data_IF_442450839739
#
_entry.id   IF_442450839739
#
_cell.length_a   1.000
_cell.length_b   1.000
_cell.length_c   1.000
_cell.angle_alpha   90.00
_cell.angle_beta   90.00
_cell.angle_gamma   90.00
#
_symmetry.space_group_name_H-M   'P 1'
#
loop_
_entity.id
_entity.type
_entity.pdbx_description
1 polymer ?
#
# COMPACT_ATOMS: atom_id res chain seq x y z
N UNK A 1 -8.07 -10.47 -27.95
CA UNK A 1 -7.48 -10.23 -27.42
C UNK A 1 -6.81 -8.55 -27.64
N UNK A 2 -6.81 -8.27 -26.20
CA UNK A 2 -6.39 -6.70 -25.91
C UNK A 2 -6.01 -6.34 -24.93
N UNK A 3 -4.32 -6.60 -25.02
CA UNK A 3 -3.48 -5.30 -24.78
C UNK A 3 -3.37 -4.70 -23.35
N UNK A 4 -4.19 -3.91 -22.64
CA UNK A 4 -3.97 -3.66 -21.70
C UNK A 4 -3.80 -3.95 -20.45
N UNK A 5 -3.67 -5.55 -19.92
CA UNK A 5 -3.39 -5.63 -18.55
C UNK A 5 -1.84 -5.75 -19.03
N UNK A 6 -1.38 -6.15 -19.58
CA UNK A 6 0.39 -6.54 -20.39
C UNK A 6 1.05 -4.91 -20.26
N UNK A 7 0.30 -3.53 -20.15
CA UNK A 7 1.22 -2.60 -19.57
C UNK A 7 1.71 -2.32 -18.29
N UNK A 8 1.38 -3.33 -17.44
CA UNK A 8 2.08 -3.30 -16.47
C UNK A 8 3.51 -3.91 -15.82
N UNK A 9 2.82 -5.21 -17.01
CA UNK A 9 3.94 -6.38 -16.96
C UNK A 9 4.99 -6.29 -18.05
N UNK A 10 4.93 -5.17 -18.95
CA UNK A 10 5.84 -5.35 -19.85
C UNK A 10 6.87 -4.67 -19.84
N UNK A 11 7.00 -3.27 -19.07
CA UNK A 11 8.15 -2.93 -18.93
C UNK A 11 9.56 -2.95 -18.18
N UNK A 12 9.35 -4.48 -18.17
CA UNK A 12 10.70 -5.74 -17.71
C UNK A 12 10.22 -6.85 -18.67
N UNK A 13 10.14 -7.12 -19.65
CA UNK A 13 10.27 -8.20 -20.42
C UNK A 13 10.54 -9.81 -20.16
N UNK A 14 12.07 -9.47 -19.36
CA UNK A 14 12.68 -10.50 -18.52
C UNK A 14 12.07 -10.96 -17.28
N UNK A 15 11.52 -10.27 -16.66
CA UNK A 15 10.98 -10.68 -15.22
C UNK A 15 9.61 -11.60 -15.31
N UNK A 16 8.97 -11.07 -16.20
CA UNK A 16 7.60 -11.89 -16.26
C UNK A 16 7.68 -13.39 -16.60
N UNK A 17 8.64 -13.67 -17.55
CA UNK A 17 9.20 -15.34 -18.12
C UNK A 17 9.78 -15.63 -16.55
N UNK A 18 10.57 -15.23 -16.43
CA UNK A 18 11.51 -15.55 -14.62
C UNK A 18 10.21 -16.12 -13.63
N UNK A 19 9.50 -14.92 -13.42
CA UNK A 19 8.21 -15.21 -12.42
C UNK A 19 7.33 -16.29 -12.97
N UNK A 20 7.05 -16.71 -13.92
CA UNK A 20 6.18 -18.26 -13.86
C UNK A 20 6.56 -19.27 -13.76
N UNK A 21 7.98 -19.15 -13.93
CA UNK A 21 8.97 -20.59 -14.10
C UNK A 21 9.05 -21.13 -12.26
N UNK A 22 9.02 -19.72 -11.18
CA UNK A 22 9.77 -19.85 -10.52
C UNK A 22 8.28 -20.31 -9.02
N UNK A 23 7.09 -19.29 -9.59
CA UNK A 23 5.63 -19.45 -9.36
C UNK A 23 5.40 -20.83 -8.95
N UNK A 24 5.31 -21.71 -9.88
CA UNK A 24 4.85 -23.39 -10.15
C UNK A 24 6.05 -23.92 -9.26
N UNK A 25 7.31 -23.90 -8.95
CA UNK A 25 7.72 -24.19 -8.09
C UNK A 25 7.83 -24.23 -6.44
N UNK A 26 7.14 -22.68 -6.39
CA UNK A 26 6.49 -22.71 -4.79
C UNK A 26 5.13 -22.58 -4.51
N UNK A 27 4.24 -23.60 -5.71
CA UNK A 27 2.99 -23.35 -5.91
C UNK A 27 2.05 -22.17 -5.26
N UNK A 28 2.29 -21.21 -5.91
CA UNK A 28 1.81 -19.84 -5.62
C UNK A 28 1.46 -19.51 -6.85
N UNK A 29 -0.16 -18.24 -7.42
CA UNK A 29 -0.29 -18.38 -8.27
C UNK A 29 0.34 -16.92 -8.61
N UNK A 30 0.69 -16.50 -10.01
CA UNK A 30 1.19 -15.55 -10.68
C UNK A 30 0.54 -14.05 -10.18
N UNK A 31 -0.53 -14.05 -9.66
CA UNK A 31 -1.12 -12.55 -9.43
C UNK A 31 -0.98 -12.62 -8.30
N UNK A 32 -1.51 -13.42 -6.96
CA UNK A 32 -0.84 -13.60 -5.64
C UNK A 32 0.73 -12.99 -5.63
N UNK A 33 1.40 -13.65 -5.68
CA UNK A 33 2.95 -13.13 -5.42
C UNK A 33 3.37 -12.00 -6.08
N UNK A 34 2.64 -11.36 -7.11
CA UNK A 34 2.81 -10.02 -7.72
C UNK A 34 2.30 -9.06 -6.77
N UNK A 35 1.21 -9.28 -6.19
CA UNK A 35 0.74 -8.36 -4.97
C UNK A 35 1.59 -8.65 -3.70
N UNK A 36 2.36 -9.49 -3.60
CA UNK A 36 3.32 -9.35 -2.03
C UNK A 36 4.21 -8.31 -2.39
N UNK A 37 5.21 -9.04 -3.88
CA UNK A 37 6.49 -8.14 -4.18
C UNK A 37 5.94 -6.68 -4.42
N UNK A 38 4.80 -6.24 -4.69
CA UNK A 38 4.04 -4.72 -4.71
C UNK A 38 3.98 -4.43 -3.30
N UNK A 39 3.45 -5.09 -2.58
CA UNK A 39 3.56 -4.93 -0.43
C UNK A 39 4.93 -4.13 -0.52
N UNK A 40 5.65 -5.16 -1.00
CA UNK A 40 7.34 -5.15 -0.05
C UNK A 40 7.93 -4.14 -0.72
N UNK A 41 7.62 -3.75 -2.12
CA UNK A 41 8.96 -3.26 -2.67
C UNK A 41 8.48 -2.07 -3.96
N UNK A 42 7.01 -2.43 -4.52
CA UNK A 42 6.45 -1.61 -5.21
C UNK A 42 7.06 -1.84 -6.55
N UNK A 43 7.81 -2.99 -6.79
CA UNK A 43 8.12 -3.82 -7.47
C UNK A 43 9.52 -3.48 -7.70
N UNK A 44 10.16 -2.20 -7.11
CA UNK A 44 11.82 -1.71 -7.47
C UNK A 44 12.96 -2.84 -6.40
N UNK A 45 13.24 -3.40 -7.75
CA UNK A 45 14.54 -4.26 -7.69
C UNK A 45 15.53 -4.05 -6.53
N UNK A 46 15.54 -2.28 -6.59
CA UNK A 46 16.56 -1.70 -5.79
C UNK A 46 16.09 -1.24 -4.31
N UNK A 47 14.94 -1.37 -4.06
CA UNK A 47 14.30 -0.87 -2.99
C UNK A 47 14.88 -1.25 -1.79
N UNK A 48 15.51 -0.39 -0.66
CA UNK A 48 16.25 -0.37 0.28
C UNK A 48 15.24 0.66 1.27
N UNK A 49 15.56 -0.11 2.60
CA UNK A 49 14.71 0.11 3.74
C UNK A 49 15.73 0.85 4.64
N UNK A 50 14.83 2.44 4.72
CA UNK A 50 15.78 3.64 5.47
C UNK A 50 15.65 3.43 6.93
N UNK A 51 15.21 2.91 7.50
CA UNK A 51 14.62 2.74 8.77
C UNK A 51 15.81 1.93 9.24
N UNK A 52 16.54 1.10 8.41
CA UNK A 52 18.06 0.78 9.62
C UNK A 52 17.74 -0.53 9.79
N UNK A 53 17.20 -1.56 8.82
CA UNK A 53 16.47 -2.72 8.83
C UNK A 53 17.53 -3.34 8.36
N UNK A 54 18.74 -3.18 7.35
CA UNK A 54 19.12 -3.45 6.02
C UNK A 54 18.45 -4.21 5.19
N UNK A 55 16.95 -4.41 4.94
CA UNK A 55 15.97 -5.02 4.18
C UNK A 55 16.72 -4.14 2.44
N UNK A 56 16.38 -5.06 1.48
CA UNK A 56 16.68 -4.80 0.00
C UNK A 56 16.50 -5.71 -0.49
N UNK A 57 15.56 -5.18 -2.29
CA UNK A 57 14.99 -6.22 -2.92
C UNK A 57 13.81 -6.37 -2.89
N UNK A 58 13.37 -7.42 -3.82
CA UNK A 58 11.62 -6.80 -4.26
C UNK A 58 11.17 -7.59 -2.94
N UNK A 59 11.96 -8.67 -2.20
CA UNK A 59 11.17 -9.36 -0.61
C UNK A 59 11.74 -8.35 0.28
N UNK A 60 11.75 -6.95 0.16
CA UNK A 60 12.37 -6.48 1.75
C UNK A 60 13.74 -7.34 2.58
N UNK A 61 14.36 -8.34 1.91
CA UNK A 61 14.81 -9.23 2.64
C UNK A 61 16.50 -8.50 3.97
N UNK A 62 16.03 -9.11 5.14
CA UNK A 62 17.10 -8.88 6.00
C UNK A 62 18.51 -9.48 5.43
N UNK A 63 19.82 -9.38 5.96
CA UNK A 63 20.96 -9.61 5.59
C UNK A 63 20.52 -11.15 6.22
N UNK A 64 20.21 -11.30 7.47
CA UNK A 64 20.19 -12.50 8.07
C UNK A 64 19.56 -13.57 7.29
N UNK A 65 18.29 -13.44 7.30
CA UNK A 65 17.18 -14.04 6.40
C UNK A 65 17.53 -14.13 5.09
N UNK A 66 18.37 -13.58 4.58
CA UNK A 66 18.85 -13.93 3.16
C UNK A 66 19.85 -14.56 3.20
N UNK A 67 20.82 -14.76 4.06
CA UNK A 67 22.00 -15.32 4.45
C UNK A 67 21.57 -16.99 4.32
N UNK A 68 20.81 -16.91 5.81
CA UNK A 68 20.34 -18.19 6.18
C UNK A 68 19.38 -19.14 4.75
N UNK A 69 18.72 -18.29 3.90
CA UNK A 69 17.75 -18.78 2.77
C UNK A 69 19.22 -19.05 1.77
N UNK A 70 20.19 -18.92 1.66
CA UNK A 70 20.88 -19.02 0.73
C UNK A 70 21.66 -20.54 0.83
N UNK A 71 21.50 -21.24 2.42
CA UNK A 71 21.86 -22.28 2.70
C UNK A 71 21.04 -23.12 2.45
N UNK A 72 19.61 -22.76 2.02
CA UNK A 72 18.91 -23.99 1.49
C UNK A 72 18.89 -24.34 -0.27
N UNK A 73 19.03 -25.68 -0.31
CA UNK A 73 19.24 -26.27 -1.50
C UNK A 73 18.50 -26.32 -2.84
N UNK A 74 17.19 -25.43 -2.24
CA UNK A 74 16.42 -25.30 -3.25
C UNK A 74 16.30 -24.08 -3.68
N UNK A 75 17.08 -23.17 -3.10
CA UNK A 75 17.37 -21.68 -3.38
C UNK A 75 18.25 -21.28 -4.49
N UNK A 76 18.16 -20.86 -6.34
CA UNK A 76 19.19 -20.66 -6.86
C UNK A 76 20.02 -19.94 -6.71
N UNK A 77 20.51 -19.27 -5.18
CA UNK A 77 21.31 -18.79 -4.48
C UNK A 77 22.24 -20.12 -3.99
N UNK A 78 21.69 -20.97 -3.71
CA UNK A 78 23.04 -22.12 -3.43
C UNK A 78 23.33 -22.85 -4.66
N UNK A 79 22.56 -23.12 -5.70
CA UNK A 79 22.56 -23.68 -6.85
C UNK A 79 24.02 -22.24 -7.79
N UNK A 80 23.40 -21.79 -7.40
CA UNK A 80 24.56 -20.42 -8.53
C UNK A 80 25.85 -20.68 -7.87
N UNK A 81 25.91 -20.31 -6.05
CA UNK A 81 27.08 -20.28 -5.43
C UNK A 81 27.79 -21.92 -5.20
N UNK A 82 27.38 -22.85 -5.25
CA UNK A 82 27.81 -24.19 -5.28
C UNK A 82 28.48 -24.56 -6.42
N UNK A 83 27.69 -24.41 -7.61
CA UNK A 83 28.12 -24.67 -8.56
C UNK A 83 29.20 -23.73 -9.17
N UNK A 84 29.21 -22.49 -8.80
CA UNK A 84 30.58 -21.29 -9.27
C UNK A 84 31.63 -21.63 -8.41
N UNK A 85 31.96 -21.91 -7.02
CA UNK A 85 32.93 -22.60 -6.38
C UNK A 85 33.12 -24.11 -6.09
N UNK A 86 32.32 -24.84 -6.55
CA UNK A 86 32.48 -26.22 -6.30
C UNK A 86 32.37 -26.74 -5.10
N UNK A 87 31.43 -26.26 -4.56
CA UNK A 87 30.98 -26.35 -2.74
C UNK A 87 30.01 -27.50 -2.80
N UNK A 88 30.38 -28.31 -2.18
CA UNK A 88 29.44 -29.56 -1.78
C UNK A 88 28.05 -29.09 -1.29
N UNK A 89 28.32 -28.35 -0.15
CA UNK A 89 27.04 -27.45 0.28
C UNK A 89 27.45 -26.25 0.73
N UNK A 90 26.41 -25.67 1.24
CA UNK A 90 26.35 -24.44 2.10
C UNK A 90 25.88 -24.70 2.95
N UNK A 91 26.50 -23.54 4.18
CA UNK A 91 26.38 -23.97 5.62
C UNK A 91 25.88 -22.07 6.47
N UNK A 92 25.18 -22.33 6.87
CA UNK A 92 24.94 -21.09 7.47
C UNK A 92 24.70 -20.85 9.34
N UNK A 93 26.01 -20.03 9.78
CA UNK A 93 25.83 -20.14 11.13
C UNK A 93 26.57 -19.25 11.61
N UNK A 94 26.35 -18.89 12.83
CA UNK A 94 26.85 -17.04 13.61
C UNK A 94 26.35 -16.05 12.86
N UNK A 95 25.23 -16.05 11.74
CA UNK A 95 25.21 -15.12 11.12
C UNK A 95 25.90 -14.86 9.77
N UNK A 96 26.94 -15.90 9.09
CA UNK A 96 27.73 -15.94 8.01
C UNK A 96 27.39 -16.84 7.10
N UNK A 97 28.18 -17.25 6.09
CA UNK A 97 27.72 -18.03 4.93
C UNK A 97 29.15 -18.75 5.00
N UNK A 98 29.14 -19.84 4.65
CA UNK A 98 30.37 -21.23 4.55
C UNK A 98 30.24 -22.08 3.14
N UNK A 99 30.79 -21.86 2.75
CA UNK A 99 31.13 -23.31 1.61
C UNK A 99 31.76 -24.51 2.24
N UNK A 100 31.26 -25.88 2.45
CA UNK A 100 32.09 -26.99 2.29
C UNK A 100 32.10 -27.74 0.91
N UNK A 101 33.80 -27.82 1.33
CA UNK A 101 34.28 -28.62 0.21
C UNK A 101 33.72 -30.55 0.14
N UNK A 102 33.98 -31.35 -1.01
CA UNK A 102 34.11 -32.95 -0.57
C UNK A 102 34.82 -33.29 0.31
N UNK A 103 35.83 -32.89 0.49
CA UNK A 103 36.91 -32.93 1.30
C UNK A 103 37.07 -32.52 3.03
N UNK A 104 35.61 -31.89 2.99
CA UNK A 104 35.00 -31.71 4.51
C UNK A 104 36.06 -29.75 4.65
N UNK A 105 36.57 -29.75 3.85
CA UNK A 105 36.93 -28.07 4.31
C UNK A 105 35.94 -27.49 4.61
N UNK A 106 36.16 -26.05 5.20
CA UNK A 106 35.10 -25.21 5.36
C UNK A 106 35.40 -23.86 4.81
N UNK A 107 35.37 -22.69 4.33
CA UNK A 107 35.81 -21.70 3.85
C UNK A 107 34.44 -20.27 3.94
N UNK A 108 34.97 -19.36 4.60
CA UNK A 108 34.19 -18.55 5.17
C UNK A 108 33.72 -17.52 2.88
N UNK A 109 32.36 -17.49 3.44
CA UNK A 109 32.07 -17.03 1.88
C UNK A 109 31.92 -15.00 2.54
N UNK A 110 32.30 -14.55 1.64
CA UNK A 110 32.17 -12.84 1.26
C UNK A 110 30.97 -12.85 1.65
N UNK A 111 30.25 -12.20 2.78
CA UNK A 111 28.94 -12.04 2.58
C UNK A 111 28.47 -11.02 1.92
N UNK A 112 28.85 -9.51 1.53
CA UNK A 112 28.48 -8.57 0.65
C UNK A 112 28.34 -9.12 -0.75
N UNK A 113 29.64 -9.90 -1.54
CA UNK A 113 29.48 -10.16 -2.57
C UNK A 113 27.74 -11.26 -2.79
N UNK A 114 27.63 -11.73 -1.49
CA UNK A 114 26.07 -12.71 -1.23
C UNK A 114 24.96 -11.43 -1.41
N UNK A 115 25.01 -10.91 -1.03
CA UNK A 115 24.20 -9.47 -0.07
C UNK A 115 23.53 -8.68 -1.40
N UNK A 116 24.71 -8.47 -2.04
CA UNK A 116 24.56 -8.00 -3.37
C UNK A 116 23.67 -8.29 -3.99
N UNK A 117 23.37 -9.52 -4.42
CA UNK A 117 22.65 -10.59 -4.70
C UNK A 117 20.89 -10.25 -4.79
N UNK A 118 20.70 -9.36 -3.62
CA UNK A 118 19.28 -8.89 -3.28
C UNK A 118 18.58 -8.22 -4.58
N UNK A 119 19.25 -7.90 -5.48
CA UNK A 119 18.74 -6.44 -6.00
C UNK A 119 18.67 -7.35 -7.50
N UNK A 120 19.15 -8.32 -7.53
CA UNK A 120 18.43 -9.11 -8.53
C UNK A 120 17.13 -9.91 -8.70
N UNK A 121 16.60 -9.30 -9.75
CA UNK A 121 15.20 -9.54 -9.43
C UNK A 121 14.77 -11.49 -9.59
N UNK A 122 15.59 -11.96 -10.20
CA UNK A 122 15.33 -13.76 -10.09
C UNK A 122 15.78 -14.00 -8.92
N UNK A 123 16.99 -13.92 -8.54
CA UNK A 123 17.41 -14.31 -6.78
C UNK A 123 16.19 -14.28 -5.91
N UNK A 124 15.69 -12.57 -6.33
CA UNK A 124 15.11 -11.94 -4.98
C UNK A 124 13.47 -12.64 -4.93
N UNK A 125 12.81 -12.99 -6.46
CA UNK A 125 11.54 -13.54 -6.77
C UNK A 125 12.02 -15.02 -6.11
N UNK A 126 12.74 -15.76 -6.49
CA UNK A 126 13.16 -17.15 -5.95
C UNK A 126 13.12 -17.21 -4.61
N UNK A 127 13.79 -16.55 -3.71
CA UNK A 127 13.86 -16.10 -2.59
C UNK A 127 12.58 -15.68 -1.68
N UNK A 128 11.42 -15.20 -2.47
CA UNK A 128 10.13 -14.76 -1.76
C UNK A 128 9.21 -16.09 -2.13
N UNK A 129 9.53 -16.50 -3.21
CA UNK A 129 8.56 -17.82 -2.98
C UNK A 129 9.30 -18.91 -2.28
N UNK A 130 10.47 -19.43 -1.80
CA UNK A 130 11.01 -20.32 -1.12
C UNK A 130 10.75 -19.69 0.35
N UNK A 131 10.84 -18.51 0.96
CA UNK A 131 10.95 -18.16 2.15
C UNK A 131 9.22 -18.35 2.80
N UNK A 132 8.39 -17.83 1.75
CA UNK A 132 7.12 -17.56 2.34
C UNK A 132 6.65 -19.06 2.03
N UNK A 133 6.90 -19.63 0.93
CA UNK A 133 6.63 -21.42 1.52
C UNK A 133 6.73 -22.22 2.23
N UNK A 134 8.14 -21.95 2.20
CA UNK A 134 8.87 -22.94 3.83
C UNK A 134 8.15 -22.27 5.26
N UNK A 135 7.62 -21.47 5.25
CA UNK A 135 6.56 -20.54 6.42
C UNK A 135 5.26 -21.07 6.38
N UNK A 136 4.60 -21.41 5.42
CA UNK A 136 3.75 -21.85 5.33
C UNK A 136 3.38 -23.51 5.14
N UNK A 137 4.30 -24.21 4.77
CA UNK A 137 4.68 -25.94 4.89
C UNK A 137 4.65 -25.69 6.38
N UNK A 138 5.64 -25.17 7.11
CA UNK A 138 5.94 -24.93 8.99
C UNK A 138 4.82 -24.50 9.26
N UNK A 139 3.38 -23.56 9.17
CA UNK A 139 2.36 -23.39 9.15
C UNK A 139 1.53 -24.63 9.45
N UNK A 140 1.76 -25.19 8.27
CA UNK A 140 1.01 -26.28 7.53
C UNK A 140 0.96 -27.81 8.81
N UNK A 141 1.96 -28.29 9.27
CA UNK A 141 2.70 -29.29 10.34
C UNK A 141 1.68 -28.82 11.42
N UNK A 142 1.31 -27.78 11.98
CA UNK A 142 0.39 -27.11 13.12
C UNK A 142 -1.00 -26.91 13.04
N UNK A 143 -1.05 -26.47 11.92
CA UNK A 143 -2.42 -26.23 11.56
C UNK A 143 -2.97 -26.37 9.82
N UNK A 144 -3.48 -27.52 9.98
CA UNK A 144 -3.41 -28.77 8.45
C UNK A 144 -4.65 -28.14 7.59
N UNK A 145 -5.84 -27.21 8.63
CA UNK A 145 -6.59 -26.66 7.59
C UNK A 145 -6.14 -25.45 6.67
N UNK A 146 -4.74 -24.66 6.81
CA UNK A 146 -4.10 -24.25 5.93
C UNK A 146 -3.70 -24.62 4.50
N UNK A 147 -3.79 -26.16 4.40
CA UNK A 147 -3.37 -26.77 3.19
C UNK A 147 -4.74 -26.46 2.25
N UNK A 148 -6.12 -26.61 2.93
CA UNK A 148 -7.12 -26.33 2.62
C UNK A 148 -7.51 -25.46 1.61
N UNK A 149 -6.61 -24.00 2.15
CA UNK A 149 -6.87 -22.45 1.32
C UNK A 149 -6.76 -22.66 0.10
N UNK A 150 -7.70 -21.91 -0.32
CA UNK A 150 -7.47 -21.35 -2.12
C UNK A 150 -6.45 -20.78 -1.91
N UNK A 151 -5.77 -20.56 -3.62
CA UNK A 151 -4.58 -19.87 -3.24
C UNK A 151 -4.80 -18.14 -3.31
N UNK A 152 -5.78 -17.42 -3.04
CA UNK A 152 -5.84 -16.22 -2.81
C UNK A 152 -6.10 -16.13 -1.22
N UNK A 153 -6.33 -16.87 -0.36
CA UNK A 153 -6.36 -16.93 0.46
C UNK A 153 -4.87 -17.35 1.06
N UNK A 154 -4.45 -18.24 0.72
CA UNK A 154 -2.97 -18.46 0.94
C UNK A 154 -1.94 -17.43 0.58
N UNK A 155 -2.21 -16.68 -0.45
CA UNK A 155 -1.38 -15.70 -0.44
C UNK A 155 -1.51 -14.47 0.53
N UNK A 156 -2.60 -14.38 1.71
CA UNK A 156 -2.53 -13.53 2.41
C UNK A 156 -2.04 -14.14 3.70
N UNK A 157 -1.87 -15.53 4.10
CA UNK A 157 -1.30 -15.82 4.59
C UNK A 157 0.30 -16.60 4.16
N UNK A 158 0.75 -16.25 3.43
CA UNK A 158 1.89 -16.26 3.02
C UNK A 158 2.46 -14.75 3.38
N UNK A 159 2.03 -13.65 2.76
CA UNK A 159 2.31 -12.40 2.99
C UNK A 159 2.81 -12.38 4.66
N UNK A 160 1.41 -13.02 6.00
CA UNK A 160 1.39 -13.21 7.01
C UNK A 160 2.95 -13.50 7.52
N UNK A 161 3.51 -14.56 6.66
CA UNK A 161 4.40 -15.41 7.13
C UNK A 161 5.71 -14.20 6.60
N UNK A 162 5.67 -13.49 5.71
CA UNK A 162 6.72 -12.90 5.07
C UNK A 162 6.68 -11.85 6.03
N UNK A 163 5.88 -11.27 6.49
CA UNK A 163 5.96 -9.88 7.74
C UNK A 163 6.32 -10.54 9.21
N UNK A 164 5.90 -11.71 9.82
CA UNK A 164 5.97 -12.20 11.30
C UNK A 164 6.62 -13.23 10.79
N UNK A 165 7.26 -13.62 10.35
CA UNK A 165 7.72 -15.27 10.38
C UNK A 165 6.84 -16.69 10.76
N UNK A 166 7.19 -17.60 10.29
CA UNK A 166 6.48 -18.26 10.88
C UNK A 166 5.63 -18.56 11.90
N UNK A 167 6.50 -18.78 13.03
CA UNK A 167 6.25 -18.55 14.37
C UNK A 167 5.19 -17.07 14.76
N UNK A 168 5.66 -16.06 14.11
CA UNK A 168 5.13 -14.91 14.62
C UNK A 168 3.68 -14.88 13.86
N UNK A 169 3.73 -15.62 12.55
CA UNK A 169 2.23 -15.73 11.95
C UNK A 169 1.37 -16.95 12.71
N UNK A 170 1.98 -17.88 13.26
CA UNK A 170 1.01 -18.63 14.16
C UNK A 170 1.04 -18.04 15.60
N UNK A 171 1.47 -17.18 16.37
CA UNK A 171 1.16 -17.02 17.88
C UNK A 171 0.08 -15.78 17.22
N UNK A 172 -0.32 -15.29 16.06
CA UNK A 172 -1.60 -14.04 15.74
C UNK A 172 -2.32 -14.77 15.59
N UNK A 173 -2.45 -16.46 14.38
CA UNK A 173 -3.69 -16.82 14.24
C UNK A 173 -4.16 -17.50 15.40
N UNK A 174 -3.37 -18.11 16.66
CA UNK A 174 -3.62 -18.81 17.61
C UNK A 174 -4.26 -17.70 18.71
N UNK A 175 -3.87 -16.68 18.38
CA UNK A 175 -4.27 -15.49 19.66
C UNK A 175 -3.21 -15.48 20.92
N UNK A 176 -2.06 -15.65 20.90
CA UNK A 176 -1.27 -15.93 21.92
C UNK A 176 -1.21 -16.88 22.59
N UNK A 177 -1.50 -18.17 21.96
CA UNK A 177 -1.92 -18.95 22.82
C UNK A 177 -0.38 -20.28 22.36
N UNK A 178 0.21 -20.04 21.55
CA UNK A 178 1.20 -20.45 21.27
C UNK A 178 2.68 -21.01 22.26
N UNK A 179 2.79 -22.35 22.73
CA UNK A 179 4.27 -22.21 23.52
C UNK A 179 5.42 -22.20 22.80
N UNK A 180 6.23 -21.22 22.75
CA UNK A 180 7.47 -20.82 21.96
C UNK A 180 8.40 -22.11 22.26
N UNK A 181 8.91 -22.78 20.71
CA UNK A 181 9.94 -23.57 20.70
C UNK A 181 11.47 -23.30 20.74
N UNK A 182 12.46 -23.35 20.81
CA UNK A 182 13.77 -23.35 21.65
C UNK A 182 14.40 -22.17 20.50
N UNK A 183 14.58 -20.60 21.29
CA UNK A 183 14.67 -19.13 20.48
C UNK A 183 13.97 -18.49 20.26
N UNK A 184 12.36 -18.78 20.07
CA UNK A 184 11.31 -18.62 20.04
C UNK A 184 10.98 -17.78 21.13
N UNK A 185 10.68 -16.40 20.73
CA UNK A 185 9.90 -15.51 21.91
C UNK A 185 8.66 -15.21 21.66
N UNK A 186 7.05 -15.32 22.68
CA UNK A 186 5.85 -15.10 22.70
C UNK A 186 6.13 -13.16 22.49
N UNK A 187 5.74 -12.62 21.16
CA UNK A 187 5.72 -11.02 21.73
C UNK A 187 5.02 -10.43 22.76
N UNK A 188 5.21 -9.67 23.32
CA UNK A 188 4.77 -8.78 24.18
C UNK A 188 3.59 -7.93 23.60
N UNK A 189 3.22 -7.07 24.57
CA UNK A 189 1.47 -6.48 24.46
C UNK A 189 3.21 -5.14 23.56
N UNK A 190 3.63 -5.28 24.23
CA UNK A 190 4.63 -3.81 23.74
C UNK A 190 5.32 -4.13 22.86
N UNK A 191 5.71 -5.00 22.80
CA UNK A 191 6.38 -5.47 20.94
C UNK A 191 5.08 -4.88 20.01
N UNK A 192 4.29 -5.61 20.24
CA UNK A 192 2.88 -5.29 19.49
C UNK A 192 2.34 -3.70 19.17
N UNK A 193 2.97 -3.18 20.27
CA UNK A 193 2.94 -1.46 20.41
C UNK A 193 3.74 -0.92 19.32
N UNK A 194 5.41 -1.73 19.67
CA UNK A 194 5.88 -0.91 18.68
C UNK A 194 6.36 -1.41 17.38
N UNK A 195 5.28 -2.00 17.03
CA UNK A 195 5.26 -2.55 15.70
C UNK A 195 4.00 -1.78 15.43
N UNK A 196 2.90 -1.37 15.79
CA UNK A 196 1.83 -0.66 15.30
C UNK A 196 2.40 0.58 15.11
N UNK A 197 2.85 1.37 15.72
CA UNK A 197 3.56 2.85 15.79
C UNK A 197 4.44 2.58 14.56
N UNK A 198 5.65 1.86 14.96
CA UNK A 198 6.44 1.90 13.44
C UNK A 198 5.95 1.89 12.69
N UNK A 199 4.66 1.18 12.15
CA UNK A 199 4.41 1.03 10.81
C UNK A 199 2.82 2.07 10.24
N UNK A 200 2.37 2.43 11.58
CA UNK A 200 1.00 3.96 11.58
C UNK A 200 1.36 4.94 11.25
N UNK A 201 2.35 5.73 11.90
CA UNK A 201 3.19 6.19 12.59
C UNK A 201 1.46 7.72 12.58
N UNK A 202 0.25 7.45 13.28
CA UNK A 202 -0.46 8.28 13.31
C UNK A 202 -0.92 8.06 14.46
N UNK A 203 -0.88 8.86 15.57
CA UNK A 203 -1.23 8.48 16.51
C UNK A 203 -2.54 8.77 17.23
N UNK A 204 -3.32 9.35 16.42
CA UNK A 204 -4.84 9.31 16.99
C UNK A 204 -5.39 7.64 16.17
N UNK A 205 -4.81 7.18 15.00
CA UNK A 205 -5.57 6.17 14.56
C UNK A 205 -4.66 4.81 15.79
N UNK A 206 -3.29 5.04 15.85
CA UNK A 206 -2.74 4.22 17.34
C UNK A 206 -3.83 4.22 18.00
N UNK A 207 -4.55 5.23 18.65
CA UNK A 207 -5.41 5.11 20.07
C UNK A 207 -6.97 4.72 19.48
N UNK A 208 -7.00 4.75 18.01
CA UNK A 208 -8.45 4.76 17.61
C UNK A 208 -8.13 2.41 17.52
N UNK A 209 -7.35 2.50 17.17
CA UNK A 209 -6.93 1.26 17.07
C UNK A 209 -6.76 -0.09 18.67
N UNK A 210 -6.18 0.97 19.67
CA UNK A 210 -5.97 0.53 20.75
C UNK A 210 -7.54 0.44 21.67
N UNK A 211 -8.16 1.56 21.20
CA UNK A 211 -9.67 1.21 22.15
C UNK A 211 -10.85 0.49 21.39
N UNK A 212 -10.31 -0.44 20.58
CA UNK A 212 -11.42 -1.50 20.19
C UNK A 212 -11.04 -2.43 21.37
N UNK A 213 -10.61 -2.80 22.49
CA UNK A 213 -10.33 -3.87 23.30
C UNK A 213 -9.13 -3.13 24.41
N UNK A 214 -8.37 -2.25 24.23
CA UNK A 214 -7.22 -1.44 25.57
C UNK A 214 -6.15 -2.69 25.00
N UNK A 215 -6.36 -3.35 24.37
CA UNK A 215 -5.03 -3.92 24.21
C UNK A 215 -3.88 -3.83 22.48
N UNK A 216 -2.61 -3.95 23.03
CA UNK A 216 -1.88 -3.31 21.87
C UNK A 216 -1.42 -4.82 20.88
N UNK A 217 -2.07 -6.39 21.06
CA UNK A 217 -2.43 -7.13 20.10
C UNK A 217 -3.39 -6.66 19.24
N UNK A 218 -4.73 -6.74 19.84
CA UNK A 218 -5.71 -6.47 19.11
C UNK A 218 -5.90 -5.65 18.20
N UNK A 219 -5.12 -4.39 18.46
CA UNK A 219 -4.75 -3.28 18.07
C UNK A 219 -4.15 -3.09 16.45
N UNK A 220 -3.03 -3.85 16.85
CA UNK A 220 -1.87 -4.27 15.79
C UNK A 220 -2.26 -5.22 15.03
N UNK A 221 -3.05 -6.06 15.09
CA UNK A 221 -3.86 -7.51 14.43
C UNK A 221 -4.99 -6.46 13.66
N UNK A 222 -5.71 -5.94 14.38
CA UNK A 222 -6.75 -5.09 13.09
C UNK A 222 -6.39 -4.01 12.33
N UNK A 223 -5.42 -3.21 12.65
CA UNK A 223 -4.63 -2.81 11.66
C UNK A 223 -3.92 -3.39 10.40
N UNK A 224 -3.07 -4.64 11.27
CA UNK A 224 -2.75 -5.60 10.32
C UNK A 224 -3.89 -6.62 9.27
N UNK A 225 -4.83 -6.73 9.65
CA UNK A 225 -6.08 -7.53 8.33
C UNK A 225 -6.17 -5.95 7.65
N UNK A 226 -6.49 -4.73 8.01
CA UNK A 226 -7.06 -3.80 7.06
C UNK A 226 -6.37 -3.35 5.84
N UNK A 227 -4.62 -3.89 6.19
CA UNK A 227 -3.60 -3.32 5.65
C UNK A 227 -3.28 -4.83 4.48
N UNK A 228 -3.45 -5.90 5.09
CA UNK A 228 -3.69 -6.98 4.20
C UNK A 228 -4.54 -6.94 3.47
N UNK A 229 -5.83 -6.60 3.61
CA UNK A 229 -7.10 -6.41 2.95
C UNK A 229 -6.76 -5.45 1.69
N UNK A 230 -6.10 -3.71 2.26
CA UNK A 230 -5.75 -2.86 0.75
C UNK A 230 -4.84 -3.23 -0.15
N UNK A 231 -3.87 -4.17 0.67
CA UNK A 231 -2.53 -4.30 -0.48
C UNK A 231 -2.93 -5.50 -0.92
N UNK A 232 -2.72 -6.52 -0.44
CA UNK A 232 -2.95 -8.14 -1.16
C UNK A 232 -3.95 -8.38 -1.61
N UNK A 233 -4.74 -7.71 -3.20
CA UNK A 233 -5.02 -7.85 -3.82
C UNK A 233 -4.86 -8.77 -5.44
N UNK A 234 -4.76 -9.79 -5.22
CA UNK A 234 -4.65 -10.25 -6.52
C UNK A 234 -5.54 -10.08 -7.37
N UNK A 235 -6.38 -9.50 -7.64
CA UNK A 235 -7.58 -9.18 -8.54
C UNK A 235 -6.35 -8.08 -9.44
N UNK A 236 -6.05 -7.37 -9.28
CA UNK A 236 -5.16 -6.29 -9.41
C UNK A 236 -3.99 -6.73 -10.59
N UNK A 237 -4.03 -7.88 -10.19
CA UNK A 237 -2.70 -8.48 -11.77
C UNK A 237 -3.34 -9.68 -12.68
N UNK A 238 -4.70 -9.79 -12.41
CA UNK A 238 -5.44 -10.97 -13.04
C UNK A 238 -6.09 -9.77 -14.57
N UNK A 239 -5.89 -11.00 -15.63
CA UNK A 239 -6.39 -10.39 -16.91
C UNK A 239 -7.71 -10.15 -16.42
N UNK A 240 -8.60 -11.54 -15.97
CA UNK A 240 -9.59 -11.08 -15.69
C UNK A 240 -10.14 -11.81 -14.43
N UNK A 241 -10.68 -10.26 -13.47
CA UNK A 241 -10.86 -10.55 -12.07
C UNK A 241 -11.66 -11.46 -11.36
N UNK A 242 -11.20 -12.43 -10.52
CA UNK A 242 -12.90 -13.48 -10.19
C UNK A 242 -13.77 -12.24 -9.50
N UNK A 243 -13.39 -11.26 -8.91
CA UNK A 243 -14.50 -9.94 -8.37
C UNK A 243 -15.13 -11.03 -6.96
N UNK A 244 -14.09 -11.56 -6.37
CA UNK A 244 -14.20 -12.49 -5.28
C UNK A 244 -13.11 -12.01 -4.22
N UNK A 245 -13.36 -11.08 -2.73
CA UNK A 245 -12.55 -10.36 -2.37
C UNK A 245 -13.13 -11.84 -0.67
N UNK A 246 -11.48 -11.76 -0.20
CA UNK A 246 -10.91 -12.54 0.48
C UNK A 246 -10.85 -11.81 2.07
N UNK A 247 -11.48 -11.67 3.09
CA UNK A 247 -10.82 -11.06 4.42
C UNK A 247 -9.54 -11.32 5.00
N UNK A 248 -8.92 -11.14 5.09
CA UNK A 248 -7.75 -11.54 6.29
C UNK A 248 -8.33 -12.24 7.55
N UNK A 249 -9.26 -11.47 8.56
CA UNK A 249 -10.05 -11.80 9.61
C UNK A 249 -10.89 -13.34 9.07
N UNK A 250 -11.27 -13.24 8.27
CA UNK A 250 -12.07 -14.53 7.38
C UNK A 250 -11.46 -15.80 7.60
N UNK A 251 -10.28 -15.51 6.70
CA UNK A 251 -8.98 -16.63 6.70
C UNK A 251 -8.44 -16.60 7.95
N UNK A 252 -8.02 -15.98 9.18
CA UNK A 252 -7.46 -16.36 10.27
C UNK A 252 -9.05 -17.19 11.17
N UNK A 253 -9.83 -16.66 10.65
CA UNK A 253 -11.12 -17.40 11.57
C UNK A 253 -11.42 -18.42 11.20
N UNK A 254 -11.29 -18.90 9.50
CA UNK A 254 -11.14 -20.26 9.26
C UNK A 254 -10.06 -21.31 9.45
N UNK A 255 -8.59 -20.85 10.06
CA UNK A 255 -7.92 -21.50 10.67
C UNK A 255 -7.84 -21.55 11.72
N UNK A 256 -8.53 -20.52 12.69
CA UNK A 256 -9.16 -20.71 14.24
C UNK A 256 -10.32 -20.28 14.68
N UNK A 257 -11.30 -21.26 14.04
CA UNK A 257 -12.72 -21.15 14.35
C UNK A 257 -13.09 -20.54 15.47
N UNK A 258 -12.11 -20.91 16.90
CA UNK A 258 -12.80 -19.99 18.67
C UNK A 258 -11.90 -18.37 18.66
N UNK A 259 -11.29 -18.33 17.57
CA UNK A 259 -11.09 -16.61 17.55
C UNK A 259 -11.89 -16.18 17.05
N UNK A 260 -12.65 -15.03 17.99
CA UNK A 260 -13.41 -14.31 17.60
C UNK A 260 -12.43 -12.89 17.27
N UNK A 261 -11.89 -12.48 15.65
CA UNK A 261 -10.94 -11.05 15.54
C UNK A 261 -12.38 -9.99 15.48
N UNK A 262 -11.83 -9.39 16.45
CA UNK A 262 -12.35 -7.48 16.50
C UNK A 262 -11.87 -6.90 15.35
N UNK A 263 -11.73 -6.73 14.63
CA UNK A 263 -11.43 -5.43 13.62
C UNK A 263 -12.27 -3.85 13.26
N UNK A 264 -13.39 -3.88 14.32
CA UNK A 264 -14.37 -2.82 13.63
C UNK A 264 -13.84 -1.42 14.56
N UNK A 265 -13.43 -0.48 13.83
CA UNK A 265 -13.19 0.34 14.64
C UNK A 265 -13.98 1.49 15.41
N UNK A 266 -14.27 2.02 16.55
CA UNK A 266 -14.93 2.44 16.79
C UNK A 266 -15.59 3.80 16.48
N UNK A 267 -16.43 3.77 16.10
CA UNK A 267 -17.03 5.48 16.05
C UNK A 267 -15.93 6.62 16.52
N UNK A 268 -15.68 7.40 15.04
CA UNK A 268 -14.92 8.81 15.90
C UNK A 268 -16.56 9.70 16.67
N UNK A 269 -16.14 9.94 17.92
CA UNK A 269 -16.67 11.16 18.65
C UNK A 269 -16.23 12.18 17.98
N UNK A 270 -17.35 12.65 17.89
CA UNK A 270 -16.61 14.26 17.31
C UNK A 270 -16.83 15.47 18.71
N UNK A 271 -15.91 15.44 19.48
CA UNK A 271 -16.14 16.32 20.47
C UNK A 271 -15.57 17.80 20.32
N UNK A 272 -16.86 18.73 19.87
CA UNK A 272 -16.99 20.25 19.15
C UNK A 272 -16.54 20.60 20.47
N UNK A 273 -15.25 21.30 20.85
CA UNK A 273 -14.57 22.17 21.09
C UNK A 273 -14.70 23.74 20.23
N UNK A 274 -15.24 24.51 21.52
CA UNK A 274 -14.93 25.91 21.00
C UNK A 274 -13.80 26.47 20.78
N UNK A 275 -14.14 28.16 19.85
CA UNK A 275 -12.72 28.01 19.28
C UNK A 275 -11.75 28.78 20.22
N UNK A 276 -10.78 29.22 20.48
CA UNK A 276 -9.66 29.70 21.24
C UNK A 276 -8.29 30.66 20.23
N UNK A 277 -8.73 31.96 20.30
CA UNK A 277 -7.96 32.87 19.61
C UNK A 277 -6.57 32.67 19.89
N UNK A 278 -5.65 32.77 18.67
CA UNK A 278 -4.55 34.07 18.61
C UNK A 278 -3.31 33.97 19.91
N UNK A 279 -1.81 34.07 19.30
CA UNK A 279 -1.06 34.03 17.96
C UNK A 279 0.06 33.29 17.89
N UNK A 280 0.42 32.65 16.65
CA UNK A 280 2.02 31.99 16.11
C UNK A 280 3.12 32.24 17.50
N UNK A 281 4.68 31.26 17.58
CA UNK A 281 5.30 30.46 16.36
C UNK A 281 5.87 29.10 16.86
N UNK A 282 5.75 28.66 15.88
CA UNK A 282 6.55 27.32 15.62
C UNK A 282 7.36 26.02 16.97
N UNK A 283 6.81 24.71 16.60
CA UNK A 283 7.97 23.73 16.97
C UNK A 283 7.48 22.52 16.14
N UNK A 284 8.43 21.80 15.29
CA UNK A 284 8.32 20.82 14.64
C UNK A 284 8.04 19.64 15.09
N UNK A 285 7.06 19.08 15.55
CA UNK A 285 7.03 17.58 15.68
C UNK A 285 6.62 16.58 14.15
N UNK A 286 7.51 15.36 13.83
CA UNK A 286 7.67 14.87 12.60
C UNK A 286 5.74 14.25 13.01
N UNK A 287 4.40 14.36 11.97
CA UNK A 287 3.82 14.45 12.23
C UNK A 287 3.83 13.27 10.37
N UNK A 288 2.85 12.56 9.85
CA UNK A 288 2.43 12.02 9.04
C UNK A 288 2.56 13.07 7.79
N UNK A 289 3.19 13.08 6.71
CA UNK A 289 3.10 14.14 5.76
C UNK A 289 2.46 14.02 4.49
N UNK A 290 1.77 12.82 4.82
CA UNK A 290 0.79 12.42 3.65
C UNK A 290 -0.44 12.33 3.75
N UNK A 291 -1.61 12.31 3.40
CA UNK A 291 -2.75 11.38 3.88
C UNK A 291 -3.23 11.63 2.26
N UNK A 292 -4.28 10.55 1.96
CA UNK A 292 -5.37 10.44 1.09
C UNK A 292 -6.94 11.45 1.56
N UNK A 293 -7.01 12.05 -0.06
CA UNK A 293 -8.20 13.17 0.19
C UNK A 293 -9.77 12.45 0.67
N UNK A 294 -9.91 11.28 1.05
CA UNK A 294 -10.74 10.16 1.61
C UNK A 294 -10.62 9.58 2.55
N UNK A 295 -11.19 8.61 3.24
CA UNK A 295 -10.65 8.00 4.29
C UNK A 295 -10.63 5.97 3.06
N UNK A 296 -11.87 6.03 2.54
CA UNK A 296 -11.55 5.60 1.48
C UNK A 296 -11.20 5.94 -0.22
N UNK A 297 -10.44 5.84 -1.23
CA UNK A 297 -9.79 6.11 -2.17
C UNK A 297 -10.54 4.75 -3.29
N UNK A 298 -11.42 5.14 -3.79
CA UNK A 298 -11.87 4.04 -4.86
C UNK A 298 -12.16 4.20 -6.12
N UNK A 299 -11.90 3.74 -7.20
CA UNK A 299 -12.61 4.63 -8.85
C UNK A 299 -13.81 4.51 -8.72
N UNK A 300 -14.79 5.62 -8.85
CA UNK A 300 -16.03 5.72 -9.70
C UNK A 300 -16.30 4.36 -10.62
N UNK A 301 -17.38 3.39 -11.04
CA UNK A 301 -17.76 2.82 -11.41
C UNK A 301 -18.94 3.00 -12.36
N UNK A 302 -19.98 4.07 -11.14
CA UNK A 302 -21.41 4.09 -11.68
C UNK A 302 -21.36 5.06 -12.53
N UNK A 303 -22.31 5.09 -13.18
CA UNK A 303 -23.20 6.31 -14.07
C UNK A 303 -22.02 6.83 -15.15
N UNK A 304 -21.28 5.67 -15.77
CA UNK A 304 -19.90 6.02 -16.85
C UNK A 304 -20.47 5.34 -17.86
N UNK A 305 -20.15 5.73 -19.08
CA UNK A 305 -19.95 4.88 -20.40
C UNK A 305 -18.77 3.58 -19.89
N UNK A 306 -18.24 3.80 -19.18
CA UNK A 306 -16.86 2.85 -18.81
C UNK A 306 -16.03 3.39 -17.70
N UNK A 307 -15.74 2.44 -16.90
CA UNK A 307 -14.70 2.98 -15.65
C UNK A 307 -13.78 3.99 -15.80
N UNK A 308 -12.93 3.44 -17.21
CA UNK A 308 -11.65 4.41 -17.31
C UNK A 308 -12.24 5.70 -17.87
N UNK A 309 -13.46 5.97 -18.38
CA UNK A 309 -13.88 7.52 -18.15
C UNK A 309 -13.89 8.53 -16.56
N UNK A 310 -13.84 7.80 -15.60
CA UNK A 310 -13.54 7.92 -14.47
C UNK A 310 -11.72 8.97 -14.40
N UNK A 311 -10.88 8.22 -15.08
CA UNK A 311 -9.20 8.44 -14.64
C UNK A 311 -9.33 9.70 -15.48
N UNK A 312 -7.68 9.87 -15.53
CA UNK A 312 -7.12 11.22 -15.41
C UNK A 312 -7.05 10.83 -17.34
N UNK A 313 -7.32 11.53 -18.14
CA UNK A 313 -6.95 11.69 -19.61
C UNK A 313 -8.08 10.40 -20.10
N UNK A 314 -8.88 9.84 -19.38
CA UNK A 314 -10.03 9.41 -19.96
C UNK A 314 -10.98 9.77 -20.84
N UNK A 315 -11.77 9.35 -21.62
CA UNK A 315 -12.38 9.78 -22.56
C UNK A 315 -14.18 10.01 -22.52
N UNK A 316 -14.51 11.33 -22.45
CA UNK A 316 -15.64 11.44 -21.99
C UNK A 316 -16.44 12.49 -23.75
N UNK A 317 -17.64 12.24 -23.31
CA UNK A 317 -18.61 12.91 -25.10
C UNK A 317 -19.51 13.57 -23.85
N UNK A 318 -19.31 15.06 -24.23
CA UNK A 318 -20.53 16.26 -23.92
C UNK A 318 -21.69 16.14 -24.54
N UNK A 319 -23.18 16.76 -24.19
CA UNK A 319 -24.09 16.21 -24.57
C UNK A 319 -24.21 16.94 -25.68
N UNK A 320 -23.60 17.79 -26.42
CA UNK A 320 -22.98 17.92 -28.29
C UNK A 320 -22.65 16.98 -28.71
N UNK A 321 -21.95 15.96 -28.24
CA UNK A 321 -21.27 14.87 -29.10
C UNK A 321 -20.19 14.99 -28.91
N UNK A 322 -19.56 16.48 -28.33
CA UNK A 322 -17.32 16.65 -28.74
C UNK A 322 -17.41 15.56 -27.34
N UNK A 323 -16.01 15.03 -27.39
CA UNK A 323 -15.03 14.45 -26.70
C UNK A 323 -14.21 15.38 -26.21
N UNK A 324 -14.27 14.92 -25.10
CA UNK A 324 -12.69 15.66 -24.64
C UNK A 324 -12.30 14.56 -23.22
N UNK A 325 -11.01 14.82 -22.81
CA UNK A 325 -10.10 13.90 -22.04
C UNK A 325 -10.80 14.82 -20.42
N UNK A 326 -11.08 13.92 -19.84
CA UNK A 326 -11.48 14.04 -17.97
C UNK A 326 -9.99 14.31 -17.72
N UNK A 327 -10.15 15.61 -16.59
CA UNK A 327 -9.20 16.31 -15.90
C UNK A 327 -8.44 16.02 -14.57
N UNK A 328 -9.12 15.16 -14.55
CA UNK A 328 -8.63 14.69 -12.97
C UNK A 328 -9.30 12.92 -13.02
N UNK A 329 -9.20 12.99 -11.36
CA UNK A 329 -9.68 11.29 -11.18
C UNK A 329 -11.20 11.42 -10.14
N UNK A 330 -12.06 10.95 -10.78
CA UNK A 330 -13.61 10.34 -9.71
C UNK A 330 -13.60 9.53 -8.91
N UNK A 331 -13.12 9.74 -7.07
CA UNK A 331 -13.33 8.84 -6.33
C UNK A 331 -14.49 8.68 -6.23
N UNK A 332 -14.83 7.53 -5.99
CA UNK A 332 -16.34 7.04 -5.42
C UNK A 332 -16.54 7.20 -3.99
N UNK A 333 -17.69 8.04 -3.88
CA UNK A 333 -18.18 8.31 -2.46
C UNK A 333 -19.20 9.33 -2.60
N UNK A 334 -20.20 8.92 -1.30
CA UNK A 334 -21.87 9.31 -1.32
C UNK A 334 -21.21 11.26 -1.32
N UNK A 335 -22.66 11.64 -0.82
CA UNK A 335 -22.74 13.29 -0.67
C UNK A 335 -22.20 12.99 1.16
N UNK A 336 -21.66 14.19 1.32
CA UNK A 336 -21.40 14.22 2.82
C UNK A 336 -20.16 13.68 3.51
N UNK A 337 -19.56 13.27 2.54
CA UNK A 337 -18.26 12.35 2.76
C UNK A 337 -17.08 13.57 3.10
N UNK A 338 -16.71 13.22 4.54
CA UNK A 338 -15.41 14.32 4.59
C UNK A 338 -14.44 14.09 3.90
N UNK A 339 -13.72 15.18 3.10
CA UNK A 339 -12.21 15.22 2.42
C UNK A 339 -11.25 15.80 3.17
N UNK A 340 -10.14 15.60 3.13
CA UNK A 340 -8.84 15.66 3.81
C UNK A 340 -7.91 16.41 2.74
N UNK A 341 -7.27 17.58 3.64
CA UNK A 341 -5.98 17.84 3.30
C UNK A 341 -4.43 17.10 2.93
N UNK A 342 -4.15 16.52 1.74
CA UNK A 342 -3.48 15.45 1.44
C UNK A 342 -2.22 15.66 1.53
N UNK A 343 -1.56 17.20 2.12
CA UNK A 343 -0.38 17.02 2.93
C UNK A 343 -0.64 18.51 3.71
N UNK A 344 0.48 19.17 4.57
CA UNK A 344 1.03 20.32 4.83
C UNK A 344 0.70 21.43 3.75
N UNK A 345 0.33 22.37 3.37
CA UNK A 345 0.17 23.32 2.65
C UNK A 345 -1.13 24.61 2.75
N UNK A 346 -1.10 25.39 2.06
CA UNK A 346 -2.20 26.72 1.96
C UNK A 346 -3.48 26.51 0.93
N UNK A 347 -4.34 27.02 1.60
CA UNK A 347 -5.82 27.30 0.74
C UNK A 347 -5.46 28.41 -0.70
N UNK A 348 -4.87 27.60 -1.68
CA UNK A 348 -5.04 28.45 -2.95
C UNK A 348 -5.95 29.45 -3.37
N UNK A 349 -7.42 28.87 -3.18
CA UNK A 349 -8.59 29.32 -3.39
C UNK A 349 -9.78 28.28 -2.69
N UNK A 350 -10.72 29.19 -2.19
CA UNK A 350 -12.17 28.41 -2.50
C UNK A 350 -13.10 29.13 -3.46
N UNK A 351 -14.34 28.65 -3.77
CA UNK A 351 -15.61 28.96 -4.87
C UNK A 351 -16.68 28.15 -3.90
N UNK A 352 -17.12 29.15 -3.73
CA UNK A 352 -18.42 28.88 -2.62
C UNK A 352 -19.44 30.47 -2.73
N UNK A 353 -20.23 30.77 -3.68
CA UNK A 353 -21.54 29.65 -3.88
C UNK A 353 -21.01 28.89 -5.11
N UNK A 354 -21.35 27.52 -5.40
CA UNK A 354 -21.45 26.50 -6.32
C UNK A 354 -21.55 27.53 -7.75
N UNK A 355 -20.38 27.39 -8.52
CA UNK A 355 -20.07 27.77 -10.30
C UNK A 355 -19.53 26.82 -10.94
N UNK A 356 -19.95 26.59 -12.46
CA UNK A 356 -19.17 25.77 -13.28
C UNK A 356 -18.99 24.67 -13.04
N UNK A 357 -19.16 24.33 -14.04
CA UNK A 357 -19.17 22.20 -14.44
C UNK A 357 -18.58 21.58 -12.79
N UNK A 358 -17.57 22.52 -12.16
CA UNK A 358 -17.14 21.49 -11.52
C UNK A 358 -17.90 22.28 -9.56
N UNK A 359 -18.68 23.25 -9.95
CA UNK A 359 -19.55 23.23 -8.61
C UNK A 359 -18.72 23.89 -7.41
N UNK A 360 -19.05 23.80 -6.08
CA UNK A 360 -18.26 24.67 -5.16
C UNK A 360 -16.91 23.54 -4.94
N UNK A 361 -15.80 23.99 -4.42
CA UNK A 361 -13.99 24.08 -4.58
C UNK A 361 -13.90 24.49 -3.89
N UNK A 362 -12.59 23.87 -3.70
CA UNK A 362 -11.62 23.82 -2.54
C UNK A 362 -10.33 23.53 -3.38
N UNK A 363 -9.21 24.45 -3.56
CA UNK A 363 -7.37 24.17 -3.95
C UNK A 363 -6.93 24.06 -2.83
N UNK A 364 -5.97 23.21 -2.58
CA UNK A 364 -4.77 23.37 -1.92
C UNK A 364 -3.28 23.34 -2.51
N UNK A 365 -2.00 24.32 -1.97
CA UNK A 365 -1.12 24.77 -2.76
C UNK A 365 0.30 24.37 -1.80
N UNK A 366 0.84 23.38 -2.15
CA UNK A 366 1.84 22.54 -1.69
C UNK A 366 3.04 22.83 -2.02
N UNK A 367 3.93 23.13 -1.15
CA UNK A 367 5.66 23.27 -1.78
C UNK A 367 5.90 21.61 -2.04
N UNK A 368 6.84 21.52 -3.22
CA UNK A 368 7.20 20.36 -3.25
C UNK A 368 8.56 19.65 -2.51
N UNK A 369 9.03 20.51 -1.63
CA UNK A 369 9.88 20.01 -0.67
C UNK A 369 9.37 19.47 0.65
N UNK A 370 8.04 20.52 0.98
CA UNK A 370 7.14 19.78 2.07
C UNK A 370 6.60 18.41 1.63
N UNK A 371 6.76 18.07 0.22
CA UNK A 371 6.27 16.56 0.08
C UNK A 371 7.28 15.44 0.72
N UNK A 372 6.72 13.90 0.90
CA UNK A 372 7.36 12.99 0.92
C UNK A 372 7.65 12.98 -0.37
N UNK A 373 8.97 12.21 -0.38
CA UNK A 373 10.03 11.73 -1.73
C UNK A 373 9.40 11.51 -2.72
N UNK A 374 8.56 10.74 -2.57
CA UNK A 374 7.89 9.75 -3.50
C UNK A 374 7.12 10.70 -4.05
N UNK A 375 6.22 11.44 -3.53
CA UNK A 375 5.31 12.29 -4.13
C UNK A 375 5.94 13.53 -4.46
N UNK A 376 6.86 13.98 -4.37
CA UNK A 376 7.87 15.19 -4.72
C UNK A 376 8.10 14.58 -6.18
N UNK A 377 9.03 13.45 -6.15
CA UNK A 377 9.05 12.78 -7.34
C UNK A 377 8.38 12.73 -8.93
N UNK A 378 7.04 12.82 -8.25
CA UNK A 378 5.97 12.63 -9.56
C UNK A 378 5.49 14.57 -9.64
N UNK A 379 5.95 15.35 -9.27
CA UNK A 379 5.70 16.46 -9.68
C UNK A 379 6.65 16.81 -10.63
N UNK A 380 6.35 16.40 -12.00
CA UNK A 380 7.17 16.92 -13.46
C UNK A 380 6.01 17.07 -14.28
N UNK A 381 6.85 18.07 -15.02
CA UNK A 381 5.62 18.74 -16.34
C UNK A 381 6.07 19.31 -17.61
N UNK A 382 5.99 18.45 -18.29
CA UNK A 382 7.11 19.03 -19.54
C UNK A 382 8.32 18.91 -19.31
N UNK A 383 9.29 17.59 -18.84
CA UNK A 383 10.56 17.61 -18.21
C UNK A 383 11.25 18.75 -17.65
N UNK A 384 10.32 19.77 -16.99
CA UNK A 384 10.35 20.88 -15.97
C UNK A 384 10.64 20.47 -14.92
N UNK A 385 11.00 20.75 -13.58
CA UNK A 385 10.86 20.54 -12.32
C UNK A 385 10.21 21.73 -12.12
N UNK A 386 8.69 22.00 -10.93
CA UNK A 386 8.37 22.42 -10.35
C UNK A 386 8.52 22.51 -9.00
N UNK A 387 8.17 23.63 -8.65
CA UNK A 387 9.03 23.95 -7.13
C UNK A 387 7.23 23.83 -6.39
N UNK A 388 5.87 24.10 -6.85
CA UNK A 388 4.74 23.85 -5.80
C UNK A 388 3.75 22.79 -7.01
N UNK A 389 2.91 22.71 -6.00
CA UNK A 389 2.24 21.55 -6.45
C UNK A 389 0.64 22.11 -6.11
N UNK A 390 -0.45 21.83 -6.45
CA UNK A 390 -1.78 22.24 -6.39
C UNK A 390 -3.04 20.95 -5.86
N UNK A 391 -3.20 20.75 -5.43
CA UNK A 391 -4.69 19.64 -5.17
C UNK A 391 -5.99 20.06 -5.27
N UNK A 392 -6.70 19.50 -5.98
CA UNK A 392 -8.15 20.58 -6.03
C UNK A 392 -9.19 19.24 -6.28
N UNK A 393 -10.22 19.87 -5.14
CA UNK A 393 -11.28 19.24 -4.97
C UNK A 393 -12.55 19.96 -5.29
N UNK A 394 -13.57 19.15 -5.98
CA UNK A 394 -15.14 19.43 -5.95
C UNK A 394 -15.62 18.82 -6.63
N UNK A 395 -16.98 19.42 -7.15
CA UNK A 395 -18.46 18.65 -6.56
C UNK A 395 -18.77 18.91 -5.01
N UNK A 396 -18.60 19.89 -4.07
CA UNK A 396 -18.93 19.36 -3.08
C UNK A 396 -19.75 19.74 -2.12
N UNK A 397 -20.26 19.88 -1.18
CA UNK A 397 -21.54 20.11 -0.43
C UNK A 397 -21.39 21.45 0.17
N UNK A 398 -20.29 21.35 1.17
CA UNK A 398 -19.39 22.33 1.84
C UNK A 398 -18.03 22.39 2.08
N UNK A 399 -17.81 23.78 2.38
CA UNK A 399 -16.22 23.55 2.97
C UNK A 399 -16.57 24.06 4.29
N UNK A 400 -15.27 23.13 5.19
CA UNK A 400 -15.58 23.74 6.93
C UNK A 400 -15.13 24.90 6.94
N UNK A 401 -15.88 25.15 7.78
CA UNK A 401 -16.33 26.89 8.74
C UNK A 401 -14.86 27.54 9.14
N UNK A 402 -14.40 28.63 8.71
CA UNK A 402 -13.13 29.43 8.91
C UNK A 402 -12.38 28.94 7.98
N UNK A 403 -12.20 28.43 7.03
CA UNK A 403 -11.33 28.35 5.74
C UNK A 403 -11.32 29.31 5.17
N UNK A 404 -10.21 30.17 4.70
CA UNK A 404 -10.05 31.14 4.22
C UNK A 404 -9.08 31.25 2.72
N UNK A 405 -8.91 31.69 1.97
CA UNK A 405 -7.74 31.97 1.20
C UNK A 405 -6.35 32.36 1.82
N UNK A 406 -5.34 31.59 1.59
CA UNK A 406 -3.79 31.49 2.21
C UNK A 406 -3.63 31.17 3.55
N UNK A 407 -4.92 30.75 3.86
CA UNK A 407 -4.94 30.05 5.38
C UNK A 407 -4.18 28.34 5.08
N UNK A 408 -3.21 28.40 6.76
CA UNK A 408 -2.55 27.11 6.32
C UNK A 408 -3.34 26.05 7.01
N UNK A 409 -3.21 24.83 6.09
CA UNK A 409 -4.14 24.01 6.59
C UNK A 409 -2.60 22.48 6.59
N UNK A 410 -2.95 21.63 8.06
CA UNK A 410 -2.38 20.21 7.96
C UNK A 410 -2.60 19.46 7.06
N UNK A 411 -1.41 18.46 6.91
CA UNK A 411 -1.84 17.27 6.71
C UNK A 411 -2.96 16.37 7.54
N UNK A 412 -4.06 15.70 6.45
CA UNK A 412 -5.07 14.98 7.47
C UNK A 412 -6.22 15.87 7.96
N UNK A 413 -6.29 17.37 7.45
CA UNK A 413 -7.02 18.08 8.23
C UNK A 413 -8.56 18.43 7.05
N UNK A 414 -9.40 18.79 8.29
CA UNK A 414 -10.65 18.37 7.77
C UNK A 414 -10.94 19.56 6.85
N UNK A 415 -11.18 19.57 5.44
CA UNK A 415 -11.33 20.73 4.19
C UNK A 415 -12.59 21.17 3.70
N UNK A 416 -13.83 20.15 4.32
CA UNK A 416 -14.86 20.10 3.66
C UNK A 416 -15.56 18.28 3.49
N UNK A 417 -16.58 18.52 2.38
CA UNK A 417 -17.72 17.48 2.28
C UNK A 417 -17.46 17.30 0.70
N UNK A 418 -18.16 16.08 0.30
CA UNK A 418 -17.94 15.94 -1.18
C UNK A 418 -19.56 15.82 -1.31
N UNK A 419 -20.03 16.04 -2.70
CA UNK A 419 -21.27 16.47 -3.13
C UNK A 419 -21.87 16.50 -4.56
N UNK A 420 -22.93 17.03 -4.60
CA UNK A 420 -23.69 16.85 -5.99
C UNK A 420 -23.70 17.98 -6.71
N UNK A 421 -22.48 19.08 -6.38
CA UNK A 421 -22.74 20.90 -7.34
C UNK A 421 -22.10 20.24 -8.26
N UNK A 422 -22.23 21.78 -9.16
CA UNK A 422 -22.41 21.72 -10.76
C UNK A 422 -22.52 20.43 -11.38
N UNK A 423 -21.77 20.20 -12.46
CA UNK A 423 -22.55 18.55 -13.38
C UNK A 423 -22.59 17.50 -12.79
N UNK A 424 -21.73 17.56 -11.55
CA UNK A 424 -22.22 16.60 -10.66
C UNK A 424 -23.99 16.30 -9.96
N UNK A 425 -24.75 17.65 -10.33
CA UNK A 425 -26.14 17.02 -10.27
C UNK A 425 -26.85 16.42 -10.03
N UNK A 426 -27.29 15.57 -9.04
CA UNK A 426 -28.51 14.86 -9.17
C UNK A 426 -27.64 13.51 -8.90
N UNK A 427 -26.34 13.10 -8.87
CA UNK A 427 -25.71 12.53 -8.64
C UNK A 427 -25.52 12.38 -7.01
N UNK A 428 -27.13 12.08 -6.45
CA UNK A 428 -26.74 11.84 -5.01
C UNK A 428 -26.57 10.37 -3.95
N UNK A 429 -25.81 9.47 -5.19
CA UNK A 429 -25.97 8.05 -4.34
C UNK A 429 -24.42 7.73 -4.99
N UNK A 430 -24.14 6.49 -4.83
CA UNK A 430 -23.24 5.87 -5.23
C UNK A 430 -23.57 5.14 -6.58
N UNK A 431 -24.95 4.12 -6.43
CA UNK A 431 -25.46 3.81 -7.73
C UNK A 431 -26.02 5.21 -9.02
N UNK A 432 -26.02 6.05 -8.43
CA UNK A 432 -25.80 7.18 -9.25
C UNK A 432 -24.78 7.82 -9.83
N UNK A 433 -24.02 7.73 -9.60
CA UNK A 433 -22.60 8.03 -9.68
C UNK A 433 -21.93 9.40 -8.72
N UNK A 434 -22.16 8.85 -7.53
CA UNK A 434 -21.49 10.26 -6.77
C UNK A 434 -19.93 10.01 -6.50
N UNK A 435 -19.27 11.31 -6.28
CA UNK A 435 -17.97 11.18 -6.18
C UNK A 435 -17.39 12.11 -5.61
N UNK A 436 -16.17 11.88 -5.30
CA UNK A 436 -14.73 13.64 -5.00
C UNK A 436 -14.37 13.48 -6.71
N UNK A 437 -14.59 14.59 -7.01
CA UNK A 437 -13.63 15.31 -8.36
C UNK A 437 -12.51 15.55 -8.10
N UNK A 438 -11.18 14.90 -7.96
CA UNK A 438 -9.67 15.32 -7.82
C UNK A 438 -8.92 15.18 -8.66
N UNK A 439 -8.27 16.63 -8.66
CA UNK A 439 -7.06 16.78 -9.65
C UNK A 439 -5.79 17.30 -9.12
N UNK A 440 -4.28 16.77 -9.94
CA UNK A 440 -3.17 17.31 -9.06
C UNK A 440 -2.62 18.49 -10.40
N UNK A 441 -2.05 19.53 -10.48
CA UNK A 441 -1.96 20.96 -11.20
C UNK A 441 -0.83 21.01 -11.12
N UNK A 442 -0.13 21.62 -11.89
CA UNK A 442 1.21 22.90 -11.23
C UNK A 442 0.85 23.87 -11.66
N UNK A 443 -0.34 24.51 -12.03
CA UNK A 443 -0.80 25.78 -11.55
C UNK A 443 -2.00 26.27 -10.76
N UNK A 444 -2.10 27.04 -10.28
CA UNK A 444 -3.39 27.32 -9.49
C UNK A 444 -4.97 27.25 -10.10
N UNK A 445 -4.66 27.82 -11.84
CA UNK A 445 -6.07 27.71 -12.36
C UNK A 445 -5.87 27.37 -13.70
N UNK A 446 -5.39 25.67 -13.89
CA UNK A 446 -5.18 25.42 -15.64
C UNK A 446 -6.35 25.44 -16.24
N UNK A 447 -6.10 25.46 -17.71
CA UNK A 447 -7.27 26.15 -18.46
C UNK A 447 -7.67 24.56 -19.17
N UNK A 448 -8.94 24.86 -19.91
CA UNK A 448 -9.28 23.62 -20.09
C UNK A 448 -8.45 22.66 -20.89
N UNK A 449 -8.70 21.33 -20.88
CA UNK A 449 -7.53 20.32 -21.51
C UNK A 449 -6.81 19.61 -20.12
N UNK A 450 -5.64 18.82 -20.51
CA UNK A 450 -4.89 18.23 -19.79
C UNK A 450 -3.74 18.73 -19.72
N UNK A 451 -3.53 19.97 -20.21
CA UNK A 451 -2.01 20.79 -20.33
C UNK A 451 -2.00 21.30 -18.67
N UNK A 452 -0.84 21.51 -18.13
CA UNK A 452 -0.60 21.65 -16.77
C UNK A 452 -1.20 20.74 -15.40
N UNK A 453 -1.91 19.67 -15.70
CA UNK A 453 -2.46 18.82 -14.91
C UNK A 453 -1.61 17.71 -14.89
N UNK A 454 -1.49 16.70 -13.26
CA UNK A 454 -0.57 15.34 -13.44
C UNK A 454 -1.65 14.54 -13.20
N UNK A 455 -1.41 13.22 -13.51
CA UNK A 455 -2.13 11.88 -13.23
C UNK A 455 -2.48 11.98 -11.52
N UNK A 456 -3.33 11.91 -10.87
CA UNK A 456 -3.64 12.19 -9.87
C UNK A 456 -4.16 10.92 -9.02
N UNK A 457 -4.01 9.64 -9.67
CA UNK A 457 -3.62 7.99 -9.14
C UNK A 457 -2.12 7.85 -8.26
N UNK A 458 -1.15 8.11 -9.08
CA UNK A 458 -0.15 8.13 -8.25
C UNK A 458 0.12 8.78 -6.76
N UNK A 459 -0.70 9.84 -6.64
CA UNK A 459 -0.74 10.39 -5.24
C UNK A 459 -1.53 9.91 -4.52
N UNK A 460 -2.42 8.78 -4.43
CA UNK A 460 -3.39 8.16 -4.02
C UNK A 460 -2.67 6.98 -3.16
N UNK A 461 -2.68 6.61 -2.01
CA UNK A 461 -2.15 5.23 -1.74
C UNK A 461 -3.14 4.51 -1.49
N UNK A 462 -2.78 2.81 -2.04
CA UNK A 462 -3.82 1.92 -1.83
C UNK A 462 -4.78 2.29 -3.13
N UNK A 463 -5.05 3.26 -4.07
CA UNK A 463 -5.94 3.82 -5.18
C UNK A 463 -5.64 2.44 -6.45
N UNK A 464 -7.46 1.79 -6.48
CA UNK A 464 -7.47 0.91 -7.27
C UNK A 464 -7.97 1.29 -8.57
N UNK A 465 -6.81 1.77 -9.64
CA UNK A 465 -6.73 2.40 -11.07
C UNK A 465 -7.32 1.15 -11.50
N UNK A 466 -8.09 1.36 -12.97
CA UNK A 466 -9.04 0.63 -14.03
C UNK A 466 -8.07 0.16 -15.30
#
# INVERSE_FOLDING_TARGET
MSVKGYAFLQRQNNIEIISLKQLKKYEFQPEGLSALIYAESRWKANATNPTGSGAVGLGQFKPDTWLSLCAESESKIYQLITGKYSYQKLVYKNRKLFGEFVDGTITEIDKDTVLSLRVNAEYSIDMIGLYDRKGIDSLSLKLSAVSALESDELVKIAYLVHMNGAFGAYDIIMNGKETPGKGEKIPTNIVFYNRLIGNLKDNEMIIRYYSIDSTWRTAFVAWMVNYFDSIIVPDHYRIEPKMKNYSTKDIIQKLNSTYILNTDLPPVTITNSQPRNTPSPSVNVEGNTWSNPLSVCRIRTHALPRVRSATFKGWRTRSNGRRYQHQGLDIEAAPNTPIFSVADGRIAFIIDPPRSDYGRQLCIIVQIDDLPLEKALLCRCNDSEISEVYFFYAHLSAIHSGLERGDHVRCGELLGETGCTGNANGMTSIALGAHLHFEVRVKERPGPGIANRLDPAPFIDGFNYP
#
